data_IF_042931382267
#
_entry.id   IF_042931382267
#
_cell.length_a   1.000
_cell.length_b   1.000
_cell.length_c   1.000
_cell.angle_alpha   90.00
_cell.angle_beta   90.00
_cell.angle_gamma   90.00
#
_symmetry.space_group_name_H-M   'P 1'
#
loop_
_entity.id
_entity.type
_entity.pdbx_description
1 polymer ?
#
# COMPACT_ATOMS: atom_id res chain seq x y z
N UNK A 1 8.46 9.13 -3.77
CA UNK A 1 8.52 10.97 -3.91
C UNK A 1 8.13 10.73 -2.45
N UNK A 2 8.97 11.79 -1.85
CA UNK A 2 8.32 12.49 -0.81
C UNK A 2 8.06 13.59 -1.33
N UNK A 3 6.65 14.36 -1.10
CA UNK A 3 6.37 15.46 -1.11
C UNK A 3 6.57 16.27 0.23
N UNK A 4 6.70 17.49 0.58
CA UNK A 4 6.48 17.50 1.91
C UNK A 4 5.28 18.92 1.88
N UNK A 5 4.40 19.50 2.21
CA UNK A 5 3.55 20.36 1.94
C UNK A 5 2.88 20.89 3.69
N UNK A 6 2.74 22.59 3.31
CA UNK A 6 1.87 22.95 4.32
C UNK A 6 -0.32 22.36 3.86
N UNK A 7 -0.90 21.65 4.68
CA UNK A 7 -2.02 21.74 4.70
C UNK A 7 -2.98 22.91 5.11
N UNK A 8 -3.81 23.97 4.32
CA UNK A 8 -4.12 25.19 4.60
C UNK A 8 -5.83 25.28 5.14
N UNK A 9 -6.57 23.87 4.73
CA UNK A 9 -7.33 24.07 5.56
C UNK A 9 -8.07 22.51 4.57
N UNK A 10 -9.30 22.13 5.41
CA UNK A 10 -9.85 21.12 5.89
C UNK A 10 -11.39 21.36 5.45
N UNK A 11 -12.18 20.54 4.29
CA UNK A 11 -13.70 20.48 4.40
C UNK A 11 -14.12 18.96 3.55
N UNK A 12 -15.17 18.91 4.44
CA UNK A 12 -16.48 17.76 4.61
C UNK A 12 -17.52 18.67 3.84
N UNK A 13 -18.44 17.86 2.78
CA UNK A 13 -19.66 18.47 1.93
C UNK A 13 -19.91 19.95 1.76
N UNK A 14 -18.39 20.60 1.23
CA UNK A 14 -18.29 21.74 1.37
C UNK A 14 -18.18 22.81 2.23
N UNK A 15 -18.57 22.49 3.68
CA UNK A 15 -18.23 23.20 4.70
C UNK A 15 -16.71 22.95 5.38
N UNK A 16 -16.10 24.13 5.80
CA UNK A 16 -14.97 24.42 6.22
C UNK A 16 -14.85 22.91 7.79
N UNK A 17 -13.79 22.42 7.80
CA UNK A 17 -13.53 22.17 9.70
C UNK A 17 -12.35 22.62 9.63
N UNK A 18 -12.25 22.37 10.81
CA UNK A 18 -11.02 22.51 11.80
C UNK A 18 -10.35 21.32 11.93
N UNK A 19 -10.86 20.16 11.71
CA UNK A 19 -9.67 18.81 12.21
C UNK A 19 -10.87 18.20 11.28
N UNK A 20 -10.23 16.80 10.87
CA UNK A 20 -10.35 15.67 10.35
C UNK A 20 -10.38 14.51 11.11
N UNK A 21 -11.18 13.39 11.13
CA UNK A 21 -11.18 12.44 12.06
C UNK A 21 -11.00 11.01 11.35
N UNK A 22 -10.52 9.83 12.03
CA UNK A 22 -10.50 8.98 11.21
C UNK A 22 -12.16 8.65 10.61
N UNK A 23 -12.24 8.05 9.50
CA UNK A 23 -13.74 8.42 8.90
C UNK A 23 -14.06 9.06 7.95
N UNK A 24 -13.46 10.53 8.13
CA UNK A 24 -14.34 11.54 7.44
C UNK A 24 -13.75 11.33 5.83
N UNK A 25 -14.34 11.74 4.92
CA UNK A 25 -14.42 11.98 3.59
C UNK A 25 -14.17 13.21 3.26
N UNK A 26 -12.78 13.85 3.26
CA UNK A 26 -12.46 15.29 3.08
C UNK A 26 -11.55 15.69 1.74
N UNK A 27 -11.79 16.74 1.73
CA UNK A 27 -10.94 17.59 0.50
C UNK A 27 -10.13 18.70 1.42
N UNK A 28 -8.69 18.43 1.30
CA UNK A 28 -8.16 19.66 1.87
C UNK A 28 -6.97 20.13 1.20
N UNK A 29 -6.49 21.42 1.34
CA UNK A 29 -6.14 22.25 0.60
C UNK A 29 -4.46 22.76 1.01
N UNK A 30 -3.87 21.98 -0.73
CA UNK A 30 -2.36 22.39 0.18
C UNK A 30 -1.55 22.98 -0.97
N UNK A 31 -0.36 24.19 -0.45
CA UNK A 31 0.00 24.89 -1.12
C UNK A 31 1.08 24.46 -2.13
N UNK A 32 1.87 24.93 -2.94
CA UNK A 32 3.10 25.10 -3.60
C UNK A 32 3.33 23.58 -4.28
N UNK A 33 1.71 22.79 -4.34
CA UNK A 33 1.87 21.61 -5.15
C UNK A 33 0.68 21.39 -6.16
N UNK A 34 1.63 21.15 -7.43
CA UNK A 34 0.87 20.58 -9.17
C UNK A 34 0.34 19.78 -8.53
N UNK A 35 -0.94 19.70 -9.49
CA UNK A 35 -2.02 18.31 -9.94
C UNK A 35 -1.62 17.22 -10.12
N UNK A 36 -0.18 17.82 -10.96
CA UNK A 36 0.11 16.74 -11.87
C UNK A 36 1.45 16.20 -10.89
N UNK A 37 1.60 16.57 -10.01
CA UNK A 37 2.40 16.03 -9.26
C UNK A 37 1.93 14.70 -8.17
N UNK A 38 0.21 14.87 -7.89
CA UNK A 38 -0.66 14.04 -7.00
C UNK A 38 -1.13 13.14 -7.85
N UNK A 39 -1.47 11.63 -7.58
CA UNK A 39 -2.57 11.05 -8.60
C UNK A 39 -2.72 10.25 -7.37
N UNK A 40 -3.98 9.20 -7.83
CA UNK A 40 -4.73 8.68 -6.87
C UNK A 40 -3.48 7.10 -6.57
N UNK A 41 -3.70 6.85 -5.00
CA UNK A 41 -3.54 5.97 -4.88
C UNK A 41 -1.83 6.48 -3.86
N UNK A 42 -1.84 7.83 -3.85
CA UNK A 42 -0.21 8.65 -3.05
C UNK A 42 -1.17 8.05 -1.30
N UNK A 43 -0.08 8.43 -0.52
CA UNK A 43 -0.46 8.60 0.99
C UNK A 43 -0.54 9.65 1.50
N UNK A 44 -1.14 10.53 2.07
CA UNK A 44 -0.89 11.37 2.56
C UNK A 44 -0.76 11.47 4.33
N UNK A 45 0.18 11.68 4.88
CA UNK A 45 1.17 11.43 6.58
C UNK A 45 1.49 13.03 7.09
N UNK A 46 1.35 12.74 8.24
CA UNK A 46 2.19 13.82 9.11
C UNK A 46 3.64 14.05 8.71
N UNK A 47 4.30 14.75 8.37
CA UNK A 47 5.89 14.97 7.54
C UNK A 47 6.59 14.59 9.63
N UNK A 48 5.91 14.67 10.43
CA UNK A 48 6.29 14.97 11.82
C UNK A 48 6.09 13.90 12.91
N UNK A 49 5.32 12.99 12.38
CA UNK A 49 4.88 11.73 13.40
C UNK A 49 4.79 10.51 11.99
N UNK A 50 5.60 9.65 12.31
CA UNK A 50 5.55 8.58 11.35
C UNK A 50 5.44 8.73 10.55
N UNK A 51 6.09 9.33 9.43
CA UNK A 51 5.87 9.57 7.64
C UNK A 51 5.67 8.35 6.70
N UNK A 52 4.52 8.39 5.95
CA UNK A 52 4.30 7.66 4.50
C UNK A 52 5.89 7.40 3.94
N UNK A 53 6.17 6.09 4.27
CA UNK A 53 7.51 5.68 2.82
C UNK A 53 6.87 5.09 1.68
N UNK A 54 7.61 5.10 0.69
CA UNK A 54 7.19 4.32 -0.60
C UNK A 54 7.54 2.28 -0.13
N UNK A 55 7.31 1.68 -0.74
CA UNK A 55 7.53 0.25 0.00
C UNK A 55 8.43 -0.01 -1.49
N UNK A 56 9.27 -0.99 -0.75
CA UNK A 56 10.06 -1.88 -1.78
C UNK A 56 10.25 -2.78 -2.23
N UNK A 57 10.02 -4.01 -1.07
CA UNK A 57 8.68 -5.12 -0.68
C UNK A 57 8.42 -5.08 0.22
N UNK A 58 7.37 -6.29 -0.10
CA UNK A 58 6.26 -6.16 1.26
C UNK A 58 5.81 -7.65 1.94
N UNK A 59 6.52 -8.44 2.30
CA UNK A 59 5.80 -9.62 2.90
C UNK A 59 4.18 -9.75 3.46
N UNK A 60 3.37 -10.87 2.17
CA UNK A 60 1.94 -10.42 2.51
C UNK A 60 1.64 -12.35 3.33
N UNK A 61 0.79 -12.63 4.04
CA UNK A 61 0.03 -14.06 3.89
C UNK A 61 -1.19 -13.69 2.82
N UNK A 62 -1.17 -14.64 1.58
CA UNK A 62 -2.21 -14.56 0.97
C UNK A 62 -2.98 -15.49 0.65
N UNK A 63 -4.38 -15.54 0.36
CA UNK A 63 -5.49 -16.80 0.14
C UNK A 63 -5.59 -16.91 -1.32
N UNK A 64 -5.34 -17.37 -2.01
CA UNK A 64 -5.75 -17.56 -3.14
C UNK A 64 -7.38 -18.62 -3.36
N UNK A 65 -8.42 -17.63 -4.15
CA UNK A 65 -9.86 -17.77 -4.12
C UNK A 65 -9.91 -18.54 -5.51
N UNK A 66 -10.47 -18.13 -6.21
CA UNK A 66 -10.55 -18.61 -7.69
C UNK A 66 -10.30 -18.58 -9.04
N UNK A 67 -8.95 -19.22 -9.04
CA UNK A 67 -7.52 -18.84 -10.00
C UNK A 67 -8.05 -20.38 -10.89
N UNK A 68 -8.20 -20.17 -12.09
CA UNK A 68 -8.01 -21.35 -13.24
C UNK A 68 -7.03 -22.09 -13.58
N UNK A 69 -5.28 -21.31 -12.56
CA UNK A 69 -4.08 -21.91 -12.99
C UNK A 69 -3.54 -22.30 -11.75
N UNK A 70 -2.40 -22.27 -11.68
CA UNK A 70 -1.48 -21.95 -10.66
C UNK A 70 -0.56 -20.66 -10.83
N UNK A 71 -0.47 -20.43 -9.69
CA UNK A 71 0.02 -18.96 -8.80
C UNK A 71 2.06 -19.20 -9.06
N UNK A 72 2.43 -18.87 -9.62
CA UNK A 72 4.34 -19.01 -9.55
C UNK A 72 5.37 -18.08 -9.20
N UNK A 73 5.88 -17.84 -8.78
CA UNK A 73 7.28 -16.90 -8.78
C UNK A 73 7.67 -16.14 -10.24
N UNK A 74 7.21 -14.99 -9.98
CA UNK A 74 7.47 -14.25 -11.03
C UNK A 74 5.61 -13.54 -11.41
N UNK A 75 4.28 -14.24 -11.02
CA UNK A 75 3.32 -13.92 -11.50
C UNK A 75 3.01 -12.73 -11.03
N UNK A 76 2.31 -11.50 -12.14
CA UNK A 76 2.65 -10.02 -11.64
C UNK A 76 1.01 -9.21 -11.76
N UNK A 77 0.44 -9.88 -11.21
CA UNK A 77 -1.14 -9.60 -11.24
C UNK A 77 -1.19 -7.71 -10.54
N UNK A 78 -2.43 -7.31 -10.66
CA UNK A 78 -2.96 -6.19 -10.12
C UNK A 78 -3.18 -6.08 -8.96
N UNK A 79 -2.91 -5.68 -8.44
CA UNK A 79 -2.79 -5.26 -6.74
C UNK A 79 -4.22 -4.14 -5.71
N UNK A 80 -5.76 -4.16 -5.41
CA UNK A 80 -6.04 -3.23 -5.10
C UNK A 80 -5.62 -2.96 -3.51
N UNK A 81 -4.81 -1.92 -3.12
CA UNK A 81 -4.51 -1.77 -1.66
C UNK A 81 -5.53 -0.55 -1.16
N UNK A 82 -5.99 0.16 -0.73
CA UNK A 82 -6.60 1.14 -0.45
C UNK A 82 -7.21 1.76 -1.57
N UNK A 83 -6.28 3.22 -2.10
CA UNK A 83 -6.78 3.54 -3.15
C UNK A 83 -6.01 3.27 -4.30
N UNK A 84 -4.74 2.97 -4.33
CA UNK A 84 -3.73 1.89 -5.24
C UNK A 84 -4.49 0.98 -5.91
N UNK A 85 -3.85 1.10 -7.29
CA UNK A 85 -4.29 -0.17 -8.38
C UNK A 85 -2.86 0.06 -9.16
N UNK A 86 -2.23 -1.10 -8.42
CA UNK A 86 -0.58 -1.20 -8.97
C UNK A 86 -0.37 -2.87 -9.06
N UNK A 87 0.12 -3.40 -10.08
CA UNK A 87 0.94 -4.17 -10.39
C UNK A 87 1.93 -4.80 -9.59
N UNK A 88 1.60 -5.94 -8.78
CA UNK A 88 2.70 -6.21 -8.16
C UNK A 88 3.22 -7.92 -8.74
N UNK A 89 4.52 -8.08 -8.43
CA UNK A 89 4.84 -9.04 -8.78
C UNK A 89 5.13 -10.06 -7.68
N UNK A 90 4.61 -11.56 -7.49
CA UNK A 90 4.88 -12.27 -6.34
C UNK A 90 6.34 -12.70 -6.71
N UNK A 91 7.36 -12.21 -6.20
CA UNK A 91 8.91 -12.44 -6.21
C UNK A 91 9.35 -13.86 -5.86
N UNK A 92 8.40 -14.06 -4.58
CA UNK A 92 8.66 -15.38 -3.78
C UNK A 92 7.92 -15.64 -2.98
N UNK A 93 6.89 -16.93 -3.01
CA UNK A 93 6.20 -17.57 -2.66
C UNK A 93 7.21 -18.59 -1.60
N UNK A 94 7.68 -17.93 0.28
CA UNK A 94 8.31 -18.27 1.06
C UNK A 94 7.86 -19.86 1.68
N UNK A 95 6.88 -19.46 1.64
CA UNK A 95 5.54 -20.77 2.46
C UNK A 95 4.21 -21.21 2.59
N UNK A 96 3.82 -22.24 1.87
CA UNK A 96 2.55 -22.85 1.77
C UNK A 96 2.08 -23.24 2.99
N UNK A 97 0.67 -22.21 3.89
CA UNK A 97 0.52 -22.26 5.15
C UNK A 97 -1.02 -23.19 5.29
N UNK A 98 -1.68 -23.40 6.12
CA UNK A 98 -3.17 -23.67 6.25
C UNK A 98 -3.30 -22.70 6.87
N UNK A 99 -4.93 -22.73 6.07
CA UNK A 99 -5.20 -20.74 5.91
C UNK A 99 -5.96 -20.68 7.74
N UNK A 100 -6.37 -22.01 8.64
CA UNK A 100 -7.19 -21.61 9.46
C UNK A 100 -5.99 -21.67 10.73
N UNK A 101 -5.01 -22.44 10.93
CA UNK A 101 -3.90 -22.34 11.72
C UNK A 101 -2.93 -21.61 11.63
N UNK A 102 -2.70 -21.56 10.81
CA UNK A 102 -1.54 -20.27 9.97
C UNK A 102 -0.12 -21.36 9.62
N UNK A 103 -0.43 -22.60 10.33
CA UNK A 103 0.91 -23.41 10.27
C UNK A 103 1.40 -23.88 8.68
N UNK A 104 2.90 -23.61 8.90
CA UNK A 104 3.23 -23.94 7.57
C UNK A 104 3.40 -25.22 7.41
N UNK A 105 2.55 -25.47 6.16
CA UNK A 105 3.15 -26.77 5.40
C UNK A 105 3.84 -27.25 4.34
N UNK A 106 4.31 -26.26 3.60
CA UNK A 106 5.80 -26.79 2.87
C UNK A 106 6.01 -25.32 2.59
N UNK A 107 7.47 -25.31 2.81
CA UNK A 107 8.58 -24.10 2.53
C UNK A 107 9.42 -24.51 1.09
N UNK A 108 8.91 -23.07 0.74
CA UNK A 108 9.51 -22.68 -0.45
C UNK A 108 8.86 -23.38 -1.98
N UNK A 109 7.21 -23.58 -1.72
CA UNK A 109 6.47 -24.33 -2.79
C UNK A 109 6.80 -23.51 -4.34
N UNK A 110 6.58 -24.94 -5.22
CA UNK A 110 6.93 -24.54 -6.55
C UNK A 110 5.55 -23.70 -7.59
N UNK A 111 4.82 -23.72 -6.65
CA UNK A 111 3.31 -23.08 -6.89
C UNK A 111 2.24 -23.02 -5.80
N UNK A 112 0.94 -22.19 -6.13
CA UNK A 112 0.10 -22.37 -5.54
C UNK A 112 -1.05 -22.54 -5.99
N UNK A 113 -2.59 -22.45 -5.38
CA UNK A 113 -3.43 -23.01 -6.46
C UNK A 113 -4.63 -22.52 -5.51
N UNK A 114 -5.93 -22.27 -6.17
CA UNK A 114 -7.26 -22.17 -5.44
C UNK A 114 -7.65 -22.60 -4.20
N UNK A 115 -7.96 -21.92 -2.99
CA UNK A 115 -7.52 -22.80 -1.78
C UNK A 115 -6.61 -22.81 -0.94
N UNK A 116 -5.07 -22.57 -1.33
CA UNK A 116 -4.45 -22.35 -0.92
C UNK A 116 -4.00 -21.12 0.02
N UNK A 117 -3.44 -20.95 1.21
CA UNK A 117 -2.63 -19.77 2.03
C UNK A 117 -1.45 -19.91 1.62
N UNK A 118 -0.99 -19.08 1.34
CA UNK A 118 1.15 -18.77 1.54
C UNK A 118 1.24 -17.49 2.26
N UNK A 119 2.85 -17.56 2.48
CA UNK A 119 3.31 -16.41 2.18
C UNK A 119 4.18 -15.69 1.09
N UNK A 120 4.16 -14.72 0.69
CA UNK A 120 4.73 -14.38 -0.28
C UNK A 120 5.24 -13.14 0.09
N UNK A 121 6.55 -13.01 -0.80
CA UNK A 121 7.42 -11.53 -1.16
C UNK A 121 6.85 -11.15 -2.55
N UNK A 122 6.41 -9.47 -2.43
CA UNK A 122 5.89 -8.87 -3.13
C UNK A 122 6.68 -7.67 -3.90
N UNK A 123 6.55 -7.53 -5.00
CA UNK A 123 7.06 -6.52 -5.44
C UNK A 123 6.35 -5.42 -6.31
N UNK A 124 6.13 -3.97 -6.14
CA UNK A 124 5.35 -3.37 -6.15
C UNK A 124 6.33 -3.27 -8.03
N UNK A 125 5.58 -3.17 -9.36
CA UNK A 125 6.21 -2.71 -10.73
C UNK A 125 5.80 -1.20 -10.61
N UNK A 126 5.38 0.04 -9.81
CA UNK A 126 5.44 1.08 -9.84
C UNK A 126 5.75 1.45 -7.72
N UNK A 127 6.13 3.02 -8.14
CA UNK A 127 5.97 3.44 -6.62
C UNK A 127 4.89 3.29 -5.74
N UNK A 128 4.88 2.66 -4.80
CA UNK A 128 3.61 2.09 -3.73
C UNK A 128 3.38 2.28 -2.66
N UNK A 129 2.68 2.88 -2.00
CA UNK A 129 2.76 2.85 -0.61
C UNK A 129 2.15 1.85 -0.05
N UNK A 130 2.34 1.07 0.98
CA UNK A 130 1.54 0.09 2.22
C UNK A 130 2.03 0.01 3.16
N UNK A 131 1.46 -0.33 4.50
CA UNK A 131 2.14 -0.63 5.37
C UNK A 131 1.54 -2.08 6.54
N UNK A 132 1.83 -2.56 6.92
CA UNK A 132 1.69 -3.92 8.17
C UNK A 132 0.24 -3.67 8.55
N UNK A 133 -0.47 -4.22 8.57
CA UNK A 133 -2.05 -4.64 8.81
C UNK A 133 -2.05 -4.60 10.19
N UNK A 134 -1.26 -5.10 11.33
CA UNK A 134 -0.75 -4.63 12.75
C UNK A 134 -1.12 -3.18 12.72
N UNK A 135 -0.44 -2.24 11.88
CA UNK A 135 -0.44 -1.01 12.32
C UNK A 135 -1.16 -0.14 12.10
N UNK A 136 -1.31 -0.03 10.24
CA UNK A 136 -2.10 0.38 9.60
C UNK A 136 -3.39 -0.21 9.41
N UNK A 137 -4.34 -0.94 9.92
CA UNK A 137 -5.06 -1.94 9.04
C UNK A 137 -5.62 -1.27 7.40
N UNK A 138 -6.23 -0.51 7.38
CA UNK A 138 -6.87 0.04 5.85
C UNK A 138 -5.68 0.45 4.94
N UNK A 139 -4.57 0.11 5.19
CA UNK A 139 -3.20 0.10 4.45
C UNK A 139 -2.44 -1.07 4.13
N UNK A 140 -3.26 -1.96 4.73
CA UNK A 140 -2.64 -3.48 5.16
C UNK A 140 -3.14 -4.87 4.61
N UNK A 141 -4.60 -4.08 3.62
CA UNK A 141 -5.26 -5.28 3.55
C UNK A 141 -5.33 -4.68 1.86
N UNK A 142 -5.42 -6.22 0.95
CA UNK A 142 -5.39 -6.08 -0.63
C UNK A 142 -6.06 -6.79 -1.10
N UNK A 143 -6.56 -6.82 -2.36
CA UNK A 143 -7.27 -7.49 -3.54
C UNK A 143 -6.33 -7.95 -4.43
N UNK A 144 -6.02 -9.33 -4.81
CA UNK A 144 -4.85 -9.18 -6.37
C UNK A 144 -5.96 -9.84 -6.95
N UNK A 145 -6.42 -9.01 -8.03
CA UNK A 145 -6.68 -8.69 -9.25
C UNK A 145 -6.15 -9.54 -10.74
N UNK A 146 -6.69 -10.42 -11.68
CA UNK A 146 -6.51 -10.64 -12.75
C UNK A 146 -7.66 -11.02 -13.94
N UNK A 147 -7.64 -11.15 -14.99
CA UNK A 147 -8.65 -10.73 -16.28
C UNK A 147 -10.24 -10.18 -15.62
N UNK A 148 -9.97 -9.70 -14.81
CA UNK A 148 -10.89 -9.02 -14.22
C UNK A 148 -11.84 -9.38 -12.94
N UNK A 149 -11.46 -10.62 -12.12
CA UNK A 149 -11.73 -11.32 -11.06
C UNK A 149 -10.61 -11.16 -9.79
N UNK A 150 -11.38 -11.51 -8.75
CA UNK A 150 -10.43 -11.48 -7.74
C UNK A 150 -10.09 -12.62 -7.47
N UNK A 151 -8.73 -12.99 -7.83
CA UNK A 151 -8.07 -14.05 -7.55
C UNK A 151 -7.86 -14.77 -6.16
N UNK A 152 -6.63 -13.36 -5.67
CA UNK A 152 -6.60 -13.94 -4.29
C UNK A 152 -6.94 -12.48 -3.24
N UNK A 153 -6.73 -12.71 -1.80
CA UNK A 153 -6.80 -11.66 -0.91
C UNK A 153 -5.72 -11.68 -0.26
N UNK A 154 -5.15 -10.71 0.58
CA UNK A 154 -3.81 -11.15 1.08
C UNK A 154 -3.83 -9.63 2.14
N UNK A 155 -3.07 -9.78 3.22
CA UNK A 155 -2.98 -9.04 4.40
C UNK A 155 -1.21 -8.58 4.85
N UNK A 156 -1.12 -7.92 4.50
CA UNK A 156 0.60 -7.39 5.05
C UNK A 156 0.99 -7.46 6.25
N UNK A 157 2.08 -8.05 6.19
CA UNK A 157 2.72 -8.80 8.05
C UNK A 157 3.99 -7.77 7.94
N UNK A 158 4.75 -7.64 6.96
CA UNK A 158 5.83 -6.15 7.18
C UNK A 158 5.81 -5.99 5.73
N UNK A 159 6.67 -4.87 6.14
CA UNK A 159 7.01 -3.92 4.56
C UNK A 159 8.51 -3.60 4.68
N UNK A 160 9.39 -3.89 3.51
CA UNK A 160 10.83 -3.17 3.22
C UNK A 160 10.43 -1.31 3.47
N UNK A 161 10.53 -0.54 3.86
CA UNK A 161 10.27 0.73 3.62
C UNK A 161 11.46 1.46 2.31
N UNK A 162 11.02 1.67 1.53
CA UNK A 162 12.61 2.66 0.77
C UNK A 162 13.14 4.03 1.69
N UNK A 163 14.15 3.84 1.42
CA UNK A 163 14.99 5.11 2.03
C UNK A 163 14.46 6.41 1.43
N UNK A 164 14.45 7.18 1.80
CA UNK A 164 13.46 8.48 1.18
C UNK A 164 14.48 9.11 0.55
N UNK A 165 14.82 8.50 -0.87
CA UNK A 165 15.54 9.26 -1.64
C UNK A 165 15.85 10.48 -2.33
N UNK A 166 16.69 10.88 -3.04
CA UNK A 166 17.44 12.45 -3.12
C UNK A 166 16.21 13.31 -3.98
N UNK A 167 15.35 12.57 -4.25
CA UNK A 167 14.15 13.86 -4.89
C UNK A 167 13.06 13.74 -3.73
N UNK A 168 13.49 13.78 -2.60
CA UNK A 168 12.62 14.39 -1.76
C UNK A 168 12.44 15.79 -1.73
N UNK A 169 11.22 16.37 -2.07
CA UNK A 169 10.85 17.72 -2.64
C UNK A 169 10.39 18.17 -1.33
N UNK A 170 10.64 19.26 -0.37
CA UNK A 170 10.09 19.93 0.56
C UNK A 170 9.34 21.50 -0.40
N UNK A 171 8.52 21.66 0.05
CA UNK A 171 7.86 22.97 -0.56
C UNK A 171 8.06 24.66 0.32
N UNK A 172 7.99 25.35 -0.41
CA UNK A 172 9.01 26.53 0.43
C UNK A 172 7.51 26.88 1.64
N UNK A 173 6.44 26.42 1.34
CA UNK A 173 5.51 26.26 2.60
C UNK A 173 5.45 25.58 3.43
N UNK A 174 6.02 24.26 3.01
CA UNK A 174 6.69 23.29 4.53
C UNK A 174 7.43 24.16 5.25
N UNK A 175 8.74 24.51 4.30
CA UNK A 175 9.76 25.12 5.26
C UNK A 175 9.47 26.22 6.03
N UNK A 176 8.38 26.77 5.76
CA UNK A 176 7.52 27.80 6.79
C UNK A 176 7.62 27.73 8.06
N UNK A 177 6.35 26.56 7.69
CA UNK A 177 5.48 26.22 8.64
C UNK A 177 6.02 25.21 9.66
N UNK A 178 7.83 24.73 9.40
CA UNK A 178 8.41 23.91 10.10
C UNK A 178 9.06 25.02 11.05
N UNK A 179 9.14 26.10 11.07
CA UNK A 179 9.96 27.69 11.49
C UNK A 179 8.94 28.33 12.51
N UNK A 180 7.44 27.81 12.60
CA UNK A 180 6.84 28.11 13.71
C UNK A 180 6.37 26.60 14.22
#
# INVERSE_FOLDING_TARGET
VGLTTECKSVEMHHEVTEQAVPGDNVGFNVKDVSVKELKRGYVASDSKNDPAKGCATFLAQVIVLNHPGEIKNGYSPVIDCHTAHIACKFAEIKTKMDKRSGKTLEEAPKCIKSGDAAMVNMEPSKPMVVEAFTDYPPLGRFAVRDMKQTVAVGVIKSVEKKEPGAGSKVTKSAVKAAKK
#
